data_IF_972594377093
#
_entry.id   IF_972594377093
#
_cell.length_a   1.000
_cell.length_b   1.000
_cell.length_c   1.000
_cell.angle_alpha   90.00
_cell.angle_beta   90.00
_cell.angle_gamma   90.00
#
_symmetry.space_group_name_H-M   'P 1'
#
loop_
_entity.id
_entity.type
_entity.pdbx_description
1 polymer ?
#
# COMPACT_ATOMS: atom_id res chain seq x y z
N UNK A 1 -20.14 -36.56 11.77
CA UNK A 1 -19.14 -36.24 10.73
C UNK A 1 -19.27 -36.65 9.04
N UNK A 2 -19.45 -38.17 9.90
CA UNK A 2 -18.91 -39.19 8.21
C UNK A 2 -20.15 -39.61 7.76
N UNK A 3 -21.74 -39.12 8.42
CA UNK A 3 -22.71 -39.46 7.20
C UNK A 3 -23.01 -38.27 6.42
N UNK A 4 -22.71 -37.24 6.96
CA UNK A 4 -22.90 -35.72 5.64
C UNK A 4 -21.40 -35.73 4.57
N UNK A 5 -20.22 -36.58 4.89
CA UNK A 5 -19.14 -36.04 3.51
C UNK A 5 -19.85 -37.72 2.63
N UNK A 6 -20.57 -38.54 3.62
CA UNK A 6 -20.78 -39.56 2.34
C UNK A 6 -21.72 -39.00 1.24
N UNK A 7 -22.84 -38.25 1.71
CA UNK A 7 -23.70 -37.67 1.18
C UNK A 7 -22.93 -36.64 0.48
N UNK A 8 -22.22 -35.98 0.18
CA UNK A 8 -21.64 -35.12 -0.41
C UNK A 8 -21.19 -36.07 -1.62
N UNK A 9 -20.29 -36.96 -1.35
CA UNK A 9 -19.66 -37.55 -2.44
C UNK A 9 -20.18 -38.62 -3.10
N UNK A 10 -21.42 -39.16 -2.57
CA UNK A 10 -22.33 -39.20 -3.56
C UNK A 10 -23.38 -38.62 -4.69
N UNK A 11 -23.05 -36.75 -4.02
CA UNK A 11 -23.69 -36.68 -5.19
C UNK A 11 -22.44 -36.01 -6.16
N UNK A 12 -21.31 -35.67 -5.53
CA UNK A 12 -20.12 -35.44 -6.35
C UNK A 12 -20.02 -36.63 -7.44
N UNK A 13 -20.02 -37.76 -7.12
CA UNK A 13 -19.70 -39.39 -8.10
C UNK A 13 -20.89 -39.06 -9.24
N UNK A 14 -22.29 -38.62 -8.33
CA UNK A 14 -23.12 -38.09 -9.61
C UNK A 14 -23.41 -37.44 -10.77
N UNK A 15 -22.84 -36.70 -10.51
CA UNK A 15 -22.60 -35.49 -11.63
C UNK A 15 -21.28 -36.20 -12.19
N UNK A 16 -20.12 -36.73 -11.81
CA UNK A 16 -19.26 -36.94 -12.65
C UNK A 16 -19.40 -38.07 -13.30
N UNK A 17 -20.41 -38.85 -12.90
CA UNK A 17 -20.93 -40.21 -13.82
C UNK A 17 -22.17 -39.33 -14.82
N UNK A 18 -22.54 -38.29 -14.94
CA UNK A 18 -23.48 -37.88 -15.30
C UNK A 18 -24.90 -39.02 -15.65
N UNK A 19 -24.99 -39.12 -14.38
CA UNK A 19 -26.23 -39.50 -13.77
C UNK A 19 -27.47 -38.73 -13.62
N UNK A 20 -27.11 -37.57 -13.33
CA UNK A 20 -28.25 -36.21 -12.87
C UNK A 20 -27.96 -35.47 -14.57
N UNK A 21 -28.66 -35.73 -15.54
CA UNK A 21 -29.05 -34.95 -16.39
C UNK A 21 -30.60 -35.04 -16.61
N UNK A 22 -31.25 -33.93 -15.85
CA UNK A 22 -32.80 -33.68 -16.32
C UNK A 22 -33.83 -33.01 -14.83
N UNK A 23 -33.93 -31.70 -15.47
CA UNK A 23 -35.25 -30.87 -14.83
C UNK A 23 -34.87 -30.28 -13.94
N UNK A 24 -35.66 -28.91 -13.73
CA UNK A 24 -36.22 -28.04 -12.84
C UNK A 24 -35.63 -26.94 -12.16
N UNK A 25 -36.01 -26.10 -13.37
CA UNK A 25 -35.44 -24.13 -12.84
C UNK A 25 -35.22 -23.47 -11.64
N UNK A 26 -34.29 -22.71 -11.68
CA UNK A 26 -34.52 -21.46 -11.81
C UNK A 26 -33.54 -20.45 -11.78
N UNK A 27 -33.23 -19.79 -12.61
CA UNK A 27 -32.47 -18.47 -12.57
C UNK A 27 -32.36 -17.72 -11.67
N UNK A 28 -31.56 -16.85 -10.86
CA UNK A 28 -31.10 -15.98 -10.41
C UNK A 28 -29.89 -15.70 -10.66
N UNK A 29 -30.32 -14.90 -11.53
CA UNK A 29 -28.72 -13.79 -12.47
C UNK A 29 -28.14 -12.85 -10.77
N UNK A 30 -27.35 -12.81 -10.88
CA UNK A 30 -25.97 -12.10 -10.40
C UNK A 30 -24.89 -12.19 -10.57
N UNK A 31 -24.62 -11.10 -11.61
CA UNK A 31 -23.48 -10.51 -11.90
C UNK A 31 -22.44 -10.76 -11.54
N UNK A 32 -21.16 -11.58 -12.14
CA UNK A 32 -19.64 -11.69 -12.03
C UNK A 32 -19.05 -11.80 -13.17
N UNK A 33 -18.59 -10.70 -13.39
CA UNK A 33 -17.40 -10.91 -14.32
C UNK A 33 -16.68 -11.93 -14.98
N UNK A 34 -17.21 -13.23 -15.44
CA UNK A 34 -16.22 -14.59 -15.75
C UNK A 34 -15.52 -13.88 -17.25
N UNK A 35 -14.22 -13.36 -17.07
CA UNK A 35 -13.45 -13.40 -18.35
C UNK A 35 -13.69 -14.41 -19.55
N UNK A 36 -15.09 -14.49 -19.88
CA UNK A 36 -14.87 -15.55 -20.60
C UNK A 36 -13.98 -14.63 -22.22
N UNK A 37 -12.99 -14.75 -22.27
CA UNK A 37 -12.24 -15.01 -23.59
C UNK A 37 -13.00 -15.04 -24.77
N UNK A 38 -13.46 -14.75 -25.25
CA UNK A 38 -14.13 -14.58 -26.72
C UNK A 38 -12.38 -14.78 -27.07
N UNK A 39 -11.89 -15.94 -27.77
CA UNK A 39 -11.22 -16.03 -28.88
C UNK A 39 -11.46 -15.70 -29.89
N UNK A 40 -12.17 -13.83 -30.66
CA UNK A 40 -12.50 -14.08 -31.77
C UNK A 40 -11.25 -15.00 -32.83
N UNK A 41 -11.51 -15.65 -33.24
CA UNK A 41 -10.45 -16.31 -34.01
C UNK A 41 -10.65 -14.86 -35.05
N UNK A 42 -9.78 -14.23 -34.65
CA UNK A 42 -8.89 -12.91 -35.57
C UNK A 42 -8.13 -14.32 -36.72
N UNK A 43 -8.85 -14.07 -38.12
CA UNK A 43 -8.06 -14.33 -39.19
C UNK A 43 -6.66 -13.50 -39.49
N UNK A 44 -5.51 -14.34 -38.55
CA UNK A 44 -4.12 -13.21 -38.90
C UNK A 44 -4.05 -13.23 -40.16
N UNK A 45 -3.62 -11.95 -40.86
CA UNK A 45 -3.97 -11.49 -41.96
C UNK A 45 -2.81 -12.86 -42.79
N UNK A 46 -3.33 -13.21 -43.91
CA UNK A 46 -2.75 -14.43 -44.67
C UNK A 46 -1.38 -13.43 -45.63
N UNK A 47 -0.12 -13.80 -45.09
CA UNK A 47 0.95 -12.86 -45.65
C UNK A 47 0.90 -13.99 -46.75
N UNK A 48 0.45 -13.12 -48.09
CA UNK A 48 0.64 -13.33 -49.55
C UNK A 48 1.74 -12.86 -49.74
N UNK A 49 3.08 -13.86 -49.01
CA UNK A 49 4.48 -13.44 -49.72
C UNK A 49 4.43 -14.93 -50.64
N UNK A 50 4.19 -15.03 -51.89
CA UNK A 50 5.06 -16.02 -52.96
C UNK A 50 6.29 -15.72 -52.56
N UNK A 51 6.99 -16.27 -51.93
CA UNK A 51 8.55 -16.37 -51.85
C UNK A 51 9.08 -16.30 -50.46
N UNK A 52 10.38 -17.23 -50.36
CA UNK A 52 10.99 -17.08 -49.60
C UNK A 52 11.97 -16.00 -49.61
N UNK A 53 10.97 -15.04 -48.20
CA UNK A 53 11.74 -13.73 -47.57
C UNK A 53 13.02 -13.12 -47.53
N UNK A 54 13.89 -14.58 -47.00
CA UNK A 54 14.77 -14.27 -46.46
C UNK A 54 15.90 -15.20 -47.83
N UNK A 55 15.82 -15.39 -49.24
CA UNK A 55 16.49 -16.10 -49.79
C UNK A 55 18.06 -15.58 -50.37
N UNK A 56 17.58 -14.01 -49.64
CA UNK A 56 18.79 -13.23 -50.26
C UNK A 56 19.53 -12.58 -48.75
N UNK A 57 19.26 -13.40 -47.49
CA UNK A 57 19.77 -13.02 -46.46
C UNK A 57 20.98 -14.17 -45.96
N UNK A 58 22.02 -13.88 -46.13
CA UNK A 58 23.56 -14.75 -45.48
C UNK A 58 23.45 -15.23 -44.18
N UNK A 59 22.27 -15.87 -43.72
CA UNK A 59 22.09 -16.53 -42.55
C UNK A 59 23.24 -17.72 -41.73
N UNK A 60 24.18 -17.32 -41.54
CA UNK A 60 25.48 -18.28 -40.72
C UNK A 60 24.64 -19.28 -39.69
N UNK A 61 24.98 -20.39 -39.87
CA UNK A 61 23.94 -21.33 -38.77
C UNK A 61 24.76 -21.45 -37.71
N UNK A 62 26.13 -21.00 -37.39
CA UNK A 62 27.37 -20.72 -36.78
C UNK A 62 27.07 -19.83 -35.56
N UNK A 63 26.42 -18.45 -36.40
CA UNK A 63 26.06 -17.51 -35.75
C UNK A 63 24.55 -17.46 -34.61
N UNK A 64 23.98 -18.24 -35.00
CA UNK A 64 21.95 -18.43 -34.79
C UNK A 64 22.60 -19.11 -33.04
N UNK A 65 23.59 -19.88 -33.09
CA UNK A 65 23.39 -20.15 -31.57
C UNK A 65 23.62 -19.39 -30.44
N UNK A 66 22.42 -19.00 -29.95
CA UNK A 66 22.33 -17.95 -29.12
C UNK A 66 22.15 -18.89 -27.49
N UNK A 67 23.55 -19.18 -26.92
CA UNK A 67 23.39 -19.68 -25.79
C UNK A 67 22.66 -18.87 -24.72
N UNK A 68 21.81 -19.18 -24.16
CA UNK A 68 20.44 -18.32 -23.41
C UNK A 68 21.11 -19.02 -22.04
N UNK A 69 21.07 -18.27 -21.48
CA UNK A 69 21.58 -19.01 -19.81
C UNK A 69 20.29 -19.83 -19.45
N UNK A 70 20.80 -20.97 -18.39
CA UNK A 70 20.38 -22.16 -18.22
C UNK A 70 18.61 -21.75 -17.39
N UNK A 71 18.24 -20.23 -16.89
CA UNK A 71 16.87 -19.73 -16.28
C UNK A 71 16.40 -19.23 -17.33
N UNK A 72 17.06 -19.14 -18.72
CA UNK A 72 16.04 -18.45 -19.63
C UNK A 72 15.19 -19.87 -20.43
N UNK A 73 16.15 -20.60 -20.12
CA UNK A 73 15.79 -22.00 -21.43
C UNK A 73 14.78 -22.94 -20.30
N UNK A 74 14.57 -22.33 -19.27
CA UNK A 74 13.52 -23.01 -18.48
C UNK A 74 11.71 -22.33 -18.27
N UNK A 75 11.27 -23.19 -19.45
CA UNK A 75 9.50 -22.67 -19.18
C UNK A 75 9.13 -23.18 -17.50
N UNK A 76 8.22 -22.11 -17.28
CA UNK A 76 7.43 -22.57 -15.70
C UNK A 76 6.99 -23.58 -15.54
N UNK A 77 6.84 -24.43 -16.15
CA UNK A 77 6.32 -26.13 -16.06
C UNK A 77 8.04 -26.99 -15.90
N UNK A 78 8.63 -26.85 -16.02
CA UNK A 78 10.57 -27.27 -16.14
C UNK A 78 10.81 -26.95 -14.24
N UNK A 79 10.55 -25.94 -13.91
CA UNK A 79 10.86 -25.81 -12.21
C UNK A 79 10.26 -26.71 -11.40
N UNK A 80 8.91 -27.70 -12.32
CA UNK A 80 8.67 -27.62 -10.60
C UNK A 80 9.27 -29.87 -10.68
N UNK A 81 9.66 -30.09 -11.75
CA UNK A 81 10.85 -31.44 -11.68
C UNK A 81 11.76 -31.19 -11.01
N UNK A 82 12.61 -30.53 -11.01
CA UNK A 82 14.28 -30.58 -10.48
C UNK A 82 14.13 -29.53 -9.00
N UNK A 83 13.21 -29.06 -8.71
CA UNK A 83 13.09 -28.67 -7.20
C UNK A 83 13.23 -29.96 -6.48
N UNK A 84 14.51 -30.17 -5.92
CA UNK A 84 14.62 -30.77 -4.56
C UNK A 84 13.39 -31.60 -3.65
N UNK A 85 13.91 -32.87 -3.65
CA UNK A 85 13.14 -33.82 -2.46
C UNK A 85 13.05 -32.77 -1.12
N UNK A 86 12.40 -31.23 -0.72
CA UNK A 86 12.46 -31.20 0.26
C UNK A 86 12.06 -31.89 1.31
N UNK A 87 12.22 -32.27 2.44
CA UNK A 87 11.33 -33.09 3.58
C UNK A 87 10.36 -32.57 3.98
N UNK A 88 9.48 -33.39 4.18
CA UNK A 88 7.70 -32.46 4.28
C UNK A 88 7.42 -31.57 5.62
N UNK A 89 8.93 -31.34 6.32
CA UNK A 89 8.80 -30.58 7.52
C UNK A 89 9.26 -29.11 6.98
N UNK A 90 10.10 -28.90 5.64
CA UNK A 90 10.56 -28.15 5.40
C UNK A 90 9.41 -27.05 4.31
N UNK A 91 8.86 -28.25 3.31
CA UNK A 91 7.57 -27.82 2.85
C UNK A 91 6.57 -27.14 4.00
N UNK A 92 6.35 -27.40 4.78
CA UNK A 92 5.33 -27.13 5.89
C UNK A 92 5.72 -25.39 6.46
N UNK A 93 7.27 -25.61 6.87
CA UNK A 93 7.58 -24.34 6.79
C UNK A 93 7.47 -23.29 5.99
N UNK A 94 7.99 -23.99 4.57
CA UNK A 94 7.58 -22.92 3.89
C UNK A 94 6.36 -21.92 3.15
N UNK A 95 5.33 -23.24 3.07
CA UNK A 95 3.96 -23.24 2.97
C UNK A 95 3.61 -21.96 4.17
N UNK A 96 4.03 -22.14 5.68
CA UNK A 96 3.69 -21.00 6.80
C UNK A 96 4.20 -19.64 6.61
N UNK A 97 5.53 -19.52 5.89
CA UNK A 97 6.51 -18.00 5.93
C UNK A 97 6.02 -17.19 4.57
N UNK A 98 5.65 -18.45 3.58
CA UNK A 98 4.85 -17.84 2.53
C UNK A 98 3.38 -17.24 2.54
N UNK A 99 2.59 -17.77 4.02
CA UNK A 99 1.56 -17.09 3.95
C UNK A 99 1.81 -16.11 5.00
N UNK A 100 2.83 -16.71 6.10
CA UNK A 100 2.90 -14.85 6.66
C UNK A 100 3.27 -13.55 5.80
N UNK A 101 4.24 -13.85 5.01
CA UNK A 101 4.81 -12.89 3.72
C UNK A 101 3.39 -12.36 3.52
N UNK A 102 2.39 -13.22 3.02
CA UNK A 102 1.50 -12.35 2.11
C UNK A 102 0.32 -11.90 3.04
N UNK A 103 0.48 -12.06 4.26
CA UNK A 103 -0.73 -10.96 4.71
C UNK A 103 -0.08 -10.11 5.62
N UNK A 104 1.53 -10.06 5.92
CA UNK A 104 2.33 -9.09 5.90
C UNK A 104 1.87 -7.99 4.79
N UNK A 105 2.74 -8.67 3.81
CA UNK A 105 2.36 -7.94 2.33
C UNK A 105 0.98 -6.91 2.29
N UNK A 106 -0.44 -7.78 2.66
CA UNK A 106 -2.04 -6.81 2.67
C UNK A 106 -1.60 -5.75 3.98
N UNK A 107 -0.92 -6.20 4.88
CA UNK A 107 -0.51 -5.09 6.36
C UNK A 107 -0.15 -3.70 5.72
N UNK A 108 1.38 -4.09 4.80
CA UNK A 108 2.07 -2.91 4.45
C UNK A 108 1.51 -2.41 3.65
N UNK A 109 0.09 -2.56 2.42
CA UNK A 109 -0.36 -1.98 1.83
C UNK A 109 -1.46 -0.84 2.19
N UNK A 110 -1.76 -1.65 3.30
CA UNK A 110 -3.17 -0.95 3.69
C UNK A 110 -2.67 0.22 4.91
N UNK A 111 -1.23 -0.03 5.36
CA UNK A 111 -0.47 0.81 6.47
C UNK A 111 -0.15 2.44 5.61
N UNK A 112 0.33 1.94 4.36
CA UNK A 112 0.95 2.84 3.48
C UNK A 112 -0.31 3.47 3.07
N UNK A 113 -1.50 3.28 2.00
CA UNK A 113 -2.59 3.79 2.23
C UNK A 113 -3.21 4.93 3.06
N UNK A 114 -3.23 4.35 4.30
CA UNK A 114 -3.38 5.17 5.29
C UNK A 114 -2.54 6.30 5.64
N UNK A 115 -0.92 6.20 5.74
CA UNK A 115 0.22 6.82 5.75
C UNK A 115 -0.55 8.12 4.46
N UNK A 116 -0.50 8.02 3.33
CA UNK A 116 -0.85 8.60 2.75
C UNK A 116 -2.07 9.75 2.59
N UNK A 117 -2.99 8.87 2.92
CA UNK A 117 -4.35 9.63 3.21
C UNK A 117 -3.97 11.05 4.14
N UNK A 118 -2.99 10.15 5.25
CA UNK A 118 -2.82 11.91 6.46
C UNK A 118 -1.51 12.68 5.71
N UNK A 119 -0.78 12.15 5.27
CA UNK A 119 0.31 13.23 4.48
C UNK A 119 -0.55 13.60 3.16
N UNK A 120 -1.22 13.36 2.26
CA UNK A 120 -2.03 14.51 1.29
C UNK A 120 -3.24 15.23 2.68
N UNK A 121 -3.29 14.58 3.21
CA UNK A 121 -4.06 16.10 4.47
C UNK A 121 -3.40 17.57 4.66
N UNK A 122 -2.09 17.19 4.68
CA UNK A 122 -1.25 18.29 5.12
C UNK A 122 -1.38 19.55 3.90
N UNK A 123 -2.25 20.73 4.87
CA UNK A 123 -2.68 21.39 3.56
C UNK A 123 -2.08 22.35 2.67
N UNK A 124 -0.77 22.54 3.24
CA UNK A 124 0.46 23.51 2.61
C UNK A 124 1.59 22.90 1.55
N UNK A 125 1.72 21.45 1.62
CA UNK A 125 2.52 20.45 0.79
C UNK A 125 1.95 19.48 0.30
N UNK A 126 0.85 18.60 0.65
CA UNK A 126 0.36 17.39 0.14
C UNK A 126 1.02 16.44 0.57
N UNK A 127 1.34 15.65 -0.84
CA UNK A 127 1.77 14.07 -0.52
C UNK A 127 3.01 13.99 -0.94
N UNK A 128 4.06 14.72 -0.20
CA UNK A 128 5.68 14.53 -0.35
C UNK A 128 6.27 12.72 -0.68
N UNK A 129 6.00 12.05 -0.45
CA UNK A 129 6.66 11.08 -0.06
C UNK A 129 7.02 9.88 -1.56
N UNK A 130 6.24 10.37 -2.54
CA UNK A 130 6.70 9.81 -3.83
C UNK A 130 7.65 10.54 -4.54
N UNK A 131 7.93 12.12 -4.38
CA UNK A 131 9.85 12.59 -4.07
C UNK A 131 10.79 12.17 -3.29
N UNK A 132 10.60 11.62 -1.95
CA UNK A 132 11.50 11.16 -1.48
C UNK A 132 11.47 9.19 -1.80
N UNK A 133 11.01 8.80 -2.47
CA UNK A 133 11.28 7.46 -2.81
C UNK A 133 11.29 7.69 -4.39
N UNK A 134 11.24 8.23 -4.93
CA UNK A 134 12.04 8.54 -6.42
C UNK A 134 13.54 9.08 -6.21
N UNK A 135 14.27 9.38 -5.04
CA UNK A 135 15.45 10.28 -4.87
C UNK A 135 16.60 9.34 -4.79
N UNK A 136 16.01 7.72 -3.98
CA UNK A 136 17.17 6.90 -4.33
C UNK A 136 17.49 6.24 -5.82
N UNK A 137 16.56 6.46 -6.27
CA UNK A 137 16.55 5.84 -7.92
C UNK A 137 17.40 6.99 -8.55
N UNK A 138 17.04 8.28 -8.11
CA UNK A 138 17.58 9.51 -9.27
C UNK A 138 19.41 9.21 -8.51
N UNK A 139 19.09 9.33 -7.59
CA UNK A 139 20.96 9.16 -7.28
C UNK A 139 21.72 7.93 -8.02
N UNK A 140 21.13 6.78 -8.52
CA UNK A 140 21.72 6.30 -9.37
C UNK A 140 21.94 6.32 -10.98
N UNK A 141 21.25 7.50 -10.97
CA UNK A 141 21.41 8.42 -12.33
C UNK A 141 22.23 9.50 -12.48
N UNK A 142 22.24 9.97 -11.49
CA UNK A 142 23.06 11.55 -10.84
C UNK A 142 24.10 10.92 -9.76
N UNK A 143 25.29 10.85 -10.12
CA UNK A 143 26.54 10.67 -9.31
C UNK A 143 27.41 11.57 -8.58
N UNK A 144 26.32 12.30 -7.72
CA UNK A 144 26.26 13.37 -7.29
C UNK A 144 26.17 13.17 -5.73
N UNK A 145 26.18 11.43 -5.56
CA UNK A 145 25.54 10.66 -4.37
C UNK A 145 26.64 11.25 -2.93
N UNK A 146 27.67 11.34 -3.03
CA UNK A 146 28.47 11.69 -1.71
C UNK A 146 28.38 12.64 -0.60
N UNK A 147 28.48 13.93 -1.87
CA UNK A 147 27.92 15.11 -0.57
C UNK A 147 26.81 15.46 0.06
N UNK A 148 25.28 14.63 -0.28
CA UNK A 148 24.10 15.17 0.03
C UNK A 148 24.04 14.41 1.71
N UNK A 149 25.27 13.21 1.77
CA UNK A 149 25.05 12.71 3.13
C UNK A 149 25.54 13.36 4.39
N UNK A 150 26.00 14.37 4.35
CA UNK A 150 26.50 15.27 5.35
C UNK A 150 26.23 16.05 5.94
N UNK A 151 24.33 16.66 5.17
CA UNK A 151 23.55 17.75 5.57
C UNK A 151 22.56 17.18 6.52
N UNK A 152 22.12 15.82 6.72
CA UNK A 152 21.04 15.44 7.64
C UNK A 152 21.28 14.91 8.42
N UNK A 153 22.42 15.36 9.22
CA UNK A 153 23.02 14.94 10.75
C UNK A 153 22.94 15.42 11.66
N UNK A 154 22.88 16.61 11.47
CA UNK A 154 22.19 17.47 12.32
C UNK A 154 21.03 18.30 12.68
N UNK A 155 20.06 18.10 13.17
CA UNK A 155 18.94 18.91 13.64
C UNK A 155 18.22 18.02 14.34
N UNK A 156 18.84 17.97 15.60
CA UNK A 156 17.95 17.18 16.72
C UNK A 156 17.19 18.36 16.86
N UNK A 157 15.93 18.56 16.67
CA UNK A 157 14.93 19.30 17.02
C UNK A 157 14.78 19.18 18.41
N UNK A 158 14.53 20.45 19.44
CA UNK A 158 14.20 19.74 20.86
C UNK A 158 13.17 19.37 20.93
N UNK A 159 12.59 17.86 21.84
CA UNK A 159 11.93 17.61 21.87
C UNK A 159 10.95 18.00 22.71
N UNK A 160 10.06 18.65 22.25
CA UNK A 160 9.04 19.39 23.17
C UNK A 160 8.01 18.80 23.93
N UNK A 161 8.41 18.62 25.49
CA UNK A 161 7.91 18.01 26.38
C UNK A 161 6.41 17.92 25.90
N UNK A 162 5.75 17.08 25.22
CA UNK A 162 4.31 16.30 25.32
C UNK A 162 3.47 16.61 26.33
N UNK A 163 3.25 17.38 27.04
CA UNK A 163 1.85 17.35 28.25
C UNK A 163 1.06 16.18 27.56
N UNK A 164 0.32 15.26 28.83
CA UNK A 164 -0.34 14.24 28.64
C UNK A 164 -1.90 14.89 28.28
N UNK A 165 -2.32 14.04 27.42
CA UNK A 165 -3.72 13.96 27.01
C UNK A 165 -4.73 14.76 28.51
N UNK A 166 -4.26 14.24 29.47
CA UNK A 166 -5.41 14.76 30.52
C UNK A 166 -4.94 15.95 31.23
N UNK A 167 -3.55 16.01 31.02
CA UNK A 167 -3.11 17.57 31.96
C UNK A 167 -3.70 18.63 30.59
N UNK A 168 -3.41 18.46 29.19
CA UNK A 168 -4.05 19.21 28.10
C UNK A 168 -5.56 19.32 28.16
N UNK A 169 -6.37 18.19 28.63
CA UNK A 169 -7.77 18.47 28.89
C UNK A 169 -8.34 19.58 29.85
N UNK A 170 -7.39 19.23 30.77
CA UNK A 170 -7.74 20.40 32.07
C UNK A 170 -7.15 21.62 32.19
N UNK A 171 -6.56 21.77 31.46
CA UNK A 171 -5.46 23.38 31.29
C UNK A 171 -7.11 23.91 30.33
N UNK A 172 -7.58 22.98 28.82
CA UNK A 172 -8.18 23.71 28.52
C UNK A 172 -9.85 23.98 29.27
N UNK A 173 -10.07 23.10 29.93
CA UNK A 173 -11.01 23.12 31.03
C UNK A 173 -10.93 24.50 31.74
N UNK A 174 -9.87 24.75 32.18
CA UNK A 174 -9.43 25.60 32.58
C UNK A 174 -9.58 27.59 32.73
N UNK A 175 -8.89 27.22 31.10
CA UNK A 175 -9.00 28.47 29.99
C UNK A 175 -10.87 28.61 29.59
N UNK A 176 -11.52 28.07 29.40
CA UNK A 176 -12.77 27.67 29.55
C UNK A 176 -13.45 28.40 30.27
N UNK A 177 -13.33 28.09 31.81
CA UNK A 177 -14.27 28.74 33.01
C UNK A 177 -13.29 30.21 33.10
N UNK A 178 -11.84 30.31 32.65
CA UNK A 178 -11.53 32.03 32.62
C UNK A 178 -12.42 32.79 32.01
N UNK A 179 -12.60 31.97 30.71
CA UNK A 179 -13.14 33.12 29.52
C UNK A 179 -13.95 33.01 29.45
N UNK A 180 -15.30 32.31 30.57
CA UNK A 180 -16.57 32.37 30.62
C UNK A 180 -17.01 33.54 31.57
N UNK A 181 -15.86 33.93 32.76
CA UNK A 181 -15.77 34.85 33.42
C UNK A 181 -15.63 36.17 32.75
N UNK A 182 -14.59 36.38 32.14
CA UNK A 182 -14.34 37.68 31.66
C UNK A 182 -15.67 38.16 30.40
N UNK A 183 -16.46 37.05 30.14
CA UNK A 183 -17.14 37.49 29.16
C UNK A 183 -18.57 37.43 30.18
N UNK A 184 -18.65 37.57 31.05
CA UNK A 184 -19.61 37.77 32.13
C UNK A 184 -19.08 39.02 32.84
N UNK A 185 -17.72 39.39 32.48
CA UNK A 185 -17.35 41.05 33.36
C UNK A 185 -18.03 41.90 32.93
N UNK A 186 -18.47 43.18 33.68
CA UNK A 186 -19.67 44.22 32.92
C UNK A 186 -18.18 45.34 32.50
N UNK A 187 -16.91 45.01 32.51
CA UNK A 187 -16.19 46.17 32.36
C UNK A 187 -15.26 45.85 31.00
N UNK A 188 -15.32 44.47 30.86
CA UNK A 188 -15.32 43.58 29.46
C UNK A 188 -16.38 44.11 28.26
N UNK A 189 -17.29 43.69 28.71
CA UNK A 189 -18.75 44.09 27.92
C UNK A 189 -18.66 45.60 27.36
N UNK A 190 -18.68 46.37 28.42
CA UNK A 190 -18.53 48.07 27.73
C UNK A 190 -17.25 48.09 27.47
N UNK A 191 -15.88 47.90 27.27
CA UNK A 191 -15.07 48.27 26.69
C UNK A 191 -13.72 47.47 26.74
N UNK A 192 -14.19 46.60 25.51
CA UNK A 192 -12.93 45.15 25.54
C UNK A 192 -11.32 45.38 25.63
N UNK A 193 -11.14 46.44 24.63
CA UNK A 193 -9.91 47.07 24.14
C UNK A 193 -9.20 47.44 25.71
N UNK A 194 -9.96 48.60 26.22
CA UNK A 194 -9.57 49.15 27.43
C UNK A 194 -9.23 47.76 28.94
N UNK A 195 -10.05 47.14 29.22
CA UNK A 195 -10.11 46.39 29.82
C UNK A 195 -8.66 45.28 29.66
N UNK A 196 -8.31 45.05 28.42
CA UNK A 196 -7.20 44.21 27.67
C UNK A 196 -5.86 44.93 28.26
N UNK A 197 -5.93 46.18 28.01
CA UNK A 197 -4.95 47.10 28.20
C UNK A 197 -4.12 47.04 29.47
N UNK A 198 -5.38 47.29 30.53
CA UNK A 198 -5.25 47.61 31.88
C UNK A 198 -4.72 46.49 32.38
N UNK A 199 -5.40 45.23 32.11
CA UNK A 199 -4.45 43.94 32.58
C UNK A 199 -3.31 43.61 32.06
N UNK A 200 -3.25 44.05 30.64
CA UNK A 200 -1.57 43.24 30.30
C UNK A 200 -0.87 44.69 30.88
N UNK A 201 -1.09 45.63 31.25
CA UNK A 201 -0.62 46.52 31.77
C UNK A 201 0.00 46.24 33.47
N UNK A 202 -1.13 45.49 34.13
CA UNK A 202 -0.74 44.99 35.55
C UNK A 202 0.05 43.55 35.69
N UNK A 203 -0.08 43.02 34.18
CA UNK A 203 0.78 41.71 33.60
C UNK A 203 2.20 41.88 33.42
N UNK A 204 2.65 43.04 33.28
CA UNK A 204 3.99 43.50 32.88
C UNK A 204 4.52 43.98 34.39
N UNK A 205 3.71 44.73 35.03
CA UNK A 205 4.16 45.48 36.46
C UNK A 205 4.28 44.29 37.46
N UNK A 206 3.84 42.70 37.38
CA UNK A 206 4.15 41.52 38.39
C UNK A 206 5.35 40.83 37.84
N UNK A 207 5.31 40.73 36.04
CA UNK A 207 6.58 40.30 35.74
C UNK A 207 7.85 41.46 35.99
N UNK A 208 7.80 42.44 36.32
CA UNK A 208 9.06 43.65 36.25
C UNK A 208 8.69 43.59 38.21
N UNK A 209 8.29 42.79 39.01
CA UNK A 209 8.53 42.66 40.30
C UNK A 209 8.20 44.11 40.90
N UNK A 210 7.50 45.10 40.22
CA UNK A 210 7.09 46.23 40.80
C UNK A 210 5.91 46.07 42.14
N UNK A 211 5.54 45.39 42.70
CA UNK A 211 4.81 44.95 43.94
C UNK A 211 5.62 44.73 44.73
#
# INVERSE_FOLDING_TARGET
MGKMKRARHKFHQAVSNGVLSGSGVAKRSCEGRGLSGRCSQGELPKFEGEGNIFANIPIDPNKLVQQLDQDDCKSVRSTRSVQNQIPKKDKKKLRHERFLQKLEAGKRLFEEQVAARRRKGTAIVGDLQPLVQALPELHSFCGIAEELKRIDSKMDLPKQARMSRTARRKLLEEEMDRHSKVLCDSTFQKDPLRTICDHLKNKLLQEEGIF
#
